data_IF_063867449046
#
_entry.id   IF_063867449046
#
_cell.length_a   1.000
_cell.length_b   1.000
_cell.length_c   1.000
_cell.angle_alpha   90.00
_cell.angle_beta   90.00
_cell.angle_gamma   90.00
#
_symmetry.space_group_name_H-M   'P 1'
#
loop_
_entity.id
_entity.type
_entity.pdbx_description
1 polymer ?
#
# COMPACT_ATOMS: atom_id res chain seq x y z
N UNK A 1 -89.74 60.91 -46.44
CA UNK A 1 -89.21 60.92 -47.99
C UNK A 1 -88.12 60.31 -48.18
N UNK A 2 -88.21 59.19 -49.23
CA UNK A 2 -86.64 58.62 -49.46
C UNK A 2 -85.92 57.57 -48.48
N UNK A 3 -85.98 56.31 -48.63
CA UNK A 3 -84.85 55.31 -48.06
C UNK A 3 -83.74 56.01 -49.27
N UNK A 4 -82.53 55.02 -48.44
CA UNK A 4 -81.28 54.41 -49.42
C UNK A 4 -80.08 53.84 -48.35
N UNK A 5 -80.11 52.80 -48.83
CA UNK A 5 -78.55 52.36 -48.07
C UNK A 5 -77.49 52.87 -47.72
N UNK A 6 -77.22 52.28 -46.60
CA UNK A 6 -75.67 51.59 -46.70
C UNK A 6 -75.40 51.38 -45.05
N UNK A 7 -75.84 49.67 -45.01
CA UNK A 7 -75.12 49.22 -44.16
C UNK A 7 -74.13 48.30 -44.94
N UNK A 8 -73.17 48.02 -44.61
CA UNK A 8 -71.75 46.91 -45.19
C UNK A 8 -70.92 47.85 -45.58
N UNK A 9 -70.36 49.02 -45.05
CA UNK A 9 -68.38 48.82 -45.07
C UNK A 9 -68.18 49.35 -43.96
N UNK A 10 -67.99 48.77 -42.40
CA UNK A 10 -67.06 49.14 -41.45
C UNK A 10 -66.70 47.54 -40.24
N UNK A 11 -67.67 46.66 -40.67
CA UNK A 11 -67.33 45.68 -40.32
C UNK A 11 -66.79 44.28 -41.23
N UNK A 12 -65.55 45.11 -42.07
CA UNK A 12 -64.39 44.16 -42.87
C UNK A 12 -63.34 44.72 -42.54
N UNK A 13 -63.11 45.37 -42.15
CA UNK A 13 -61.66 46.06 -41.80
C UNK A 13 -61.42 45.66 -40.59
N UNK A 14 -62.18 45.12 -39.69
CA UNK A 14 -61.88 44.55 -37.80
C UNK A 14 -61.70 43.35 -38.21
N UNK A 15 -61.77 42.46 -38.75
CA UNK A 15 -61.73 40.57 -38.70
C UNK A 15 -60.62 40.42 -39.78
N UNK A 16 -59.94 41.02 -40.23
CA UNK A 16 -59.01 41.04 -41.54
C UNK A 16 -57.19 40.57 -41.20
N UNK A 17 -57.46 42.07 -39.32
CA UNK A 17 -55.82 42.04 -38.75
C UNK A 17 -56.17 40.87 -37.56
N UNK A 18 -56.65 39.72 -37.82
CA UNK A 18 -57.02 38.55 -36.62
C UNK A 18 -56.98 37.46 -37.21
N UNK A 19 -56.71 36.91 -38.45
CA UNK A 19 -56.75 36.42 -39.28
C UNK A 19 -55.50 35.63 -39.97
N UNK A 20 -54.39 35.56 -39.59
CA UNK A 20 -52.77 35.44 -40.39
C UNK A 20 -51.83 35.32 -39.63
N UNK A 21 -52.19 35.06 -38.15
CA UNK A 21 -51.12 34.62 -36.74
C UNK A 21 -51.29 32.82 -36.57
N UNK A 22 -52.11 32.26 -36.82
CA UNK A 22 -52.01 30.94 -36.66
C UNK A 22 -52.89 30.15 -38.12
N UNK A 23 -51.14 29.66 -38.63
CA UNK A 23 -50.99 29.01 -39.81
C UNK A 23 -49.85 28.68 -38.74
N UNK A 24 -49.57 27.34 -38.67
CA UNK A 24 -48.42 26.47 -38.17
C UNK A 24 -48.22 26.59 -36.61
N UNK A 25 -48.64 25.87 -36.18
CA UNK A 25 -48.29 25.21 -34.83
C UNK A 25 -49.15 23.98 -34.87
N UNK A 26 -48.70 22.60 -35.66
CA UNK A 26 -49.00 21.65 -35.31
C UNK A 26 -48.41 21.07 -33.48
N UNK A 27 -49.09 20.72 -33.15
CA UNK A 27 -48.62 20.22 -31.38
C UNK A 27 -48.08 18.74 -32.22
N UNK A 28 -46.80 18.85 -32.18
CA UNK A 28 -45.61 17.66 -32.45
C UNK A 28 -44.86 17.81 -30.79
N UNK A 29 -44.80 16.20 -30.77
CA UNK A 29 -43.87 15.86 -29.72
C UNK A 29 -42.50 16.40 -30.00
N UNK A 30 -41.69 16.97 -29.30
CA UNK A 30 -40.29 17.20 -29.07
C UNK A 30 -39.55 15.65 -29.01
N UNK A 31 -38.71 14.96 -29.94
CA UNK A 31 -37.73 13.78 -29.98
C UNK A 31 -36.58 14.44 -29.76
N UNK A 32 -35.41 14.16 -29.08
CA UNK A 32 -34.37 14.80 -28.62
C UNK A 32 -33.03 13.55 -28.89
N UNK A 33 -32.18 13.86 -29.28
CA UNK A 33 -31.00 12.40 -28.92
C UNK A 33 -30.61 12.32 -27.81
N UNK A 34 -30.45 10.93 -28.10
CA UNK A 34 -29.54 10.24 -26.89
C UNK A 34 -28.35 10.09 -26.17
N UNK A 35 -27.67 10.92 -27.31
CA UNK A 35 -26.27 11.68 -27.09
C UNK A 35 -26.03 12.72 -26.04
N UNK A 36 -25.31 12.68 -25.25
CA UNK A 36 -25.17 14.38 -24.28
C UNK A 36 -24.57 15.24 -25.34
N UNK A 37 -24.54 16.28 -25.59
CA UNK A 37 -24.02 17.63 -26.33
C UNK A 37 -23.41 18.16 -24.89
N UNK A 38 -22.60 19.09 -24.71
CA UNK A 38 -21.93 19.96 -23.73
C UNK A 38 -20.90 21.05 -23.75
N UNK A 39 -20.90 21.86 -22.67
CA UNK A 39 -20.27 22.87 -23.30
C UNK A 39 -19.04 23.29 -22.13
N UNK A 40 -18.76 24.21 -21.80
CA UNK A 40 -17.23 24.05 -20.60
C UNK A 40 -18.29 24.22 -18.88
N UNK A 41 -19.79 24.54 -18.91
CA UNK A 41 -20.62 24.53 -18.00
C UNK A 41 -21.87 23.40 -17.61
N UNK A 42 -22.36 23.18 -18.70
CA UNK A 42 -23.49 22.36 -18.98
C UNK A 42 -23.12 21.13 -19.53
N UNK A 43 -23.88 20.06 -19.62
CA UNK A 43 -24.45 19.09 -20.82
C UNK A 43 -26.21 19.14 -20.98
N UNK A 44 -26.53 18.81 -21.78
CA UNK A 44 -27.48 18.90 -22.19
C UNK A 44 -28.44 17.32 -23.66
N UNK A 45 -29.22 17.04 -23.91
CA UNK A 45 -29.73 16.77 -25.11
C UNK A 45 -30.29 17.60 -25.88
N UNK A 46 -29.87 17.22 -27.32
CA UNK A 46 -30.39 18.19 -28.12
C UNK A 46 -31.36 17.64 -28.63
N UNK A 47 -32.47 19.04 -29.47
CA UNK A 47 -33.81 18.32 -30.10
C UNK A 47 -33.50 18.09 -31.43
N UNK A 48 -34.01 17.03 -31.64
CA UNK A 48 -34.24 16.35 -33.47
C UNK A 48 -34.95 16.77 -34.27
N UNK A 49 -35.80 17.17 -33.09
CA UNK A 49 -36.98 18.45 -34.59
C UNK A 49 -36.96 19.52 -35.09
N UNK A 50 -37.57 19.94 -35.81
CA UNK A 50 -36.75 21.71 -36.38
C UNK A 50 -36.75 22.60 -35.42
N UNK A 51 -37.24 22.48 -34.29
CA UNK A 51 -36.73 23.44 -33.26
C UNK A 51 -35.69 23.04 -32.27
N UNK A 52 -34.54 23.26 -33.17
CA UNK A 52 -32.98 23.15 -32.91
C UNK A 52 -32.57 23.90 -31.83
N UNK A 53 -33.56 25.02 -31.11
CA UNK A 53 -32.84 25.57 -29.27
C UNK A 53 -33.60 25.15 -28.39
N UNK A 54 -34.34 24.05 -28.46
CA UNK A 54 -35.04 23.29 -27.59
C UNK A 54 -33.86 22.30 -27.10
N UNK A 55 -33.97 22.03 -25.57
CA UNK A 55 -32.81 21.02 -25.01
C UNK A 55 -33.77 20.67 -23.87
N UNK A 56 -32.85 19.22 -23.65
CA UNK A 56 -33.84 18.38 -22.81
C UNK A 56 -32.53 18.01 -21.47
N UNK A 57 -33.11 17.94 -20.32
CA UNK A 57 -32.08 17.40 -19.42
C UNK A 57 -30.88 18.05 -19.04
N UNK A 58 -31.26 19.70 -19.28
CA UNK A 58 -30.03 20.53 -19.00
C UNK A 58 -29.29 21.04 -17.84
N UNK A 59 -28.31 20.25 -17.11
CA UNK A 59 -27.46 20.87 -15.88
C UNK A 59 -26.25 20.85 -15.77
N UNK A 60 -25.64 21.16 -14.68
CA UNK A 60 -24.42 21.67 -14.82
C UNK A 60 -23.26 20.08 -14.27
N UNK A 61 -22.05 20.55 -14.66
CA UNK A 61 -21.26 19.41 -14.76
C UNK A 61 -21.00 18.82 -13.17
N UNK A 62 -21.37 17.48 -13.02
CA UNK A 62 -20.74 16.79 -11.86
C UNK A 62 -19.50 16.33 -12.25
N UNK A 63 -18.76 15.90 -11.38
CA UNK A 63 -17.26 15.96 -11.73
C UNK A 63 -17.14 14.78 -10.61
N UNK A 64 -16.39 13.79 -11.34
CA UNK A 64 -15.75 12.28 -10.71
C UNK A 64 -14.24 12.29 -10.29
N UNK A 65 -13.97 11.35 -9.74
CA UNK A 65 -12.84 11.14 -9.17
C UNK A 65 -11.44 11.91 -10.59
N UNK A 66 -10.91 12.51 -10.15
CA UNK A 66 -9.69 13.28 -11.09
C UNK A 66 -8.87 12.36 -11.59
N UNK A 67 -8.16 12.50 -12.39
CA UNK A 67 -6.93 11.99 -13.03
C UNK A 67 -5.93 12.68 -13.64
N UNK A 68 -4.33 12.46 -13.85
CA UNK A 68 -3.57 13.10 -14.86
C UNK A 68 -3.28 13.04 -16.01
N UNK A 69 -3.38 13.62 -17.27
CA UNK A 69 -3.07 13.34 -18.44
C UNK A 69 -2.04 14.33 -18.86
N UNK A 70 -0.81 13.71 -19.70
CA UNK A 70 0.26 14.16 -20.41
C UNK A 70 -0.09 14.88 -21.72
N UNK A 71 -0.35 15.99 -22.24
CA UNK A 71 -0.30 16.88 -23.80
C UNK A 71 0.31 17.80 -24.49
N UNK A 72 1.59 17.31 -25.74
CA UNK A 72 1.99 18.45 -25.95
C UNK A 72 3.24 19.03 -24.41
N UNK A 73 3.97 18.05 -23.72
CA UNK A 73 4.65 17.72 -22.88
C UNK A 73 4.09 18.45 -21.52
N UNK A 74 3.16 18.88 -21.49
CA UNK A 74 2.42 19.67 -20.01
C UNK A 74 1.32 18.80 -19.87
N UNK A 75 1.67 18.46 -18.13
CA UNK A 75 0.71 17.54 -17.23
C UNK A 75 -0.57 18.63 -17.23
N UNK A 76 -1.87 17.58 -17.29
CA UNK A 76 -2.81 18.52 -17.06
C UNK A 76 -3.48 17.51 -15.59
N UNK A 77 -4.11 18.48 -14.92
CA UNK A 77 -5.20 17.39 -13.57
C UNK A 77 -6.43 18.04 -14.65
N UNK A 78 -6.77 16.61 -14.54
CA UNK A 78 -8.20 16.08 -15.40
C UNK A 78 -9.52 15.28 -14.45
N UNK A 79 -10.52 16.53 -14.76
CA UNK A 79 -11.86 16.50 -13.67
C UNK A 79 -13.11 15.97 -15.02
N UNK A 80 -13.13 14.67 -14.97
CA UNK A 80 -14.28 13.65 -15.86
C UNK A 80 -15.27 14.37 -15.40
N UNK A 81 -16.28 14.61 -16.23
CA UNK A 81 -17.92 14.73 -16.45
C UNK A 81 -18.56 13.12 -15.94
N UNK A 82 -19.01 13.04 -15.18
CA UNK A 82 -20.03 11.92 -14.99
C UNK A 82 -20.84 11.02 -15.40
N UNK A 83 -21.54 12.45 -16.06
CA UNK A 83 -22.71 12.12 -17.28
C UNK A 83 -21.73 12.42 -18.23
N UNK A 84 -21.40 12.91 -19.06
CA UNK A 84 -20.91 13.23 -20.64
C UNK A 84 -19.36 13.14 -20.64
N UNK A 85 -19.09 13.50 -22.02
CA UNK A 85 -17.56 13.23 -22.07
C UNK A 85 -16.89 14.39 -22.12
N UNK A 86 -17.79 15.40 -21.70
CA UNK A 86 -16.43 16.43 -20.94
C UNK A 86 -15.69 16.51 -20.14
N UNK A 87 -14.69 17.31 -19.88
CA UNK A 87 -13.48 17.05 -19.06
C UNK A 87 -12.56 18.24 -19.10
N UNK A 88 -12.80 18.48 -17.78
CA UNK A 88 -12.09 19.57 -17.30
C UNK A 88 -10.46 19.52 -17.19
N UNK A 89 -9.68 20.25 -17.47
CA UNK A 89 -8.71 20.64 -17.89
C UNK A 89 -7.87 21.79 -17.52
N UNK A 90 -6.79 21.49 -16.16
CA UNK A 90 -5.90 22.80 -15.23
C UNK A 90 -4.95 22.41 -15.76
N UNK A 91 -4.20 22.85 -16.55
CA UNK A 91 -2.59 23.33 -16.56
C UNK A 91 -1.59 22.86 -15.68
N UNK A 92 -0.64 22.14 -15.18
CA UNK A 92 0.13 22.03 -14.03
C UNK A 92 1.26 23.02 -14.35
N UNK A 93 2.12 23.66 -13.95
CA UNK A 93 3.42 24.11 -13.97
C UNK A 93 4.20 23.38 -14.84
N UNK A 94 5.17 23.84 -15.78
CA UNK A 94 5.69 23.24 -16.93
C UNK A 94 6.90 22.35 -16.34
N UNK A 95 7.25 20.92 -16.31
CA UNK A 95 8.27 20.34 -15.98
C UNK A 95 7.94 19.82 -14.47
N UNK A 96 6.72 19.08 -14.23
CA UNK A 96 6.11 19.05 -13.06
C UNK A 96 6.24 17.68 -13.54
N UNK A 97 6.99 16.98 -12.46
CA UNK A 97 7.15 15.46 -12.10
C UNK A 97 6.38 15.01 -10.98
N UNK A 98 5.77 15.17 -9.72
CA UNK A 98 4.87 15.19 -8.79
C UNK A 98 3.67 16.15 -8.98
N UNK A 99 2.00 15.76 -8.15
CA UNK A 99 1.35 17.20 -8.03
C UNK A 99 0.60 17.07 -6.91
N UNK A 100 0.25 17.88 -6.21
CA UNK A 100 -0.91 18.00 -5.51
C UNK A 100 -1.98 18.51 -5.75
N UNK A 101 -2.83 17.66 -5.99
CA UNK A 101 -4.30 18.23 -7.08
C UNK A 101 -3.79 19.02 -7.85
N UNK A 102 -4.12 20.36 -8.42
CA UNK A 102 -4.11 21.08 -8.98
C UNK A 102 -2.52 22.18 -9.27
N UNK A 103 -2.01 22.05 -8.15
CA UNK A 103 -0.09 22.21 -7.64
C UNK A 103 0.63 21.42 -8.28
N UNK A 104 1.45 21.93 -9.65
CA UNK A 104 2.63 20.54 -10.15
C UNK A 104 3.82 20.98 -9.25
N UNK A 105 4.40 20.09 -9.42
CA UNK A 105 5.86 20.57 -8.43
C UNK A 105 6.96 20.13 -9.87
N UNK A 106 8.18 20.59 -9.92
CA UNK A 106 9.28 19.52 -10.68
C UNK A 106 10.52 19.02 -9.82
N UNK A 107 10.03 18.73 -8.19
CA UNK A 107 10.64 18.01 -7.64
C UNK A 107 9.57 17.15 -6.50
N UNK A 108 10.16 15.55 -6.01
CA UNK A 108 9.23 15.48 -5.05
C UNK A 108 9.77 16.17 -3.51
N UNK A 109 11.01 16.49 -3.64
CA UNK A 109 11.46 17.33 -2.07
C UNK A 109 10.61 18.67 -2.31
N UNK A 110 10.30 19.58 -3.06
CA UNK A 110 9.16 20.89 -3.27
C UNK A 110 7.82 20.51 -2.78
N UNK A 111 7.58 19.49 -3.58
CA UNK A 111 6.23 18.94 -2.96
C UNK A 111 5.87 18.41 -1.63
N UNK A 112 6.96 17.37 -0.87
CA UNK A 112 6.94 17.21 0.52
C UNK A 112 7.40 18.81 1.32
N UNK A 113 8.03 19.47 1.14
CA UNK A 113 8.14 20.64 1.54
C UNK A 113 6.62 21.34 2.28
N UNK A 114 5.92 21.44 0.85
CA UNK A 114 4.54 22.12 0.53
C UNK A 114 3.78 21.31 0.65
N UNK A 115 3.87 19.92 1.04
CA UNK A 115 2.28 19.18 1.53
C UNK A 115 2.37 19.76 3.10
N UNK A 116 0.64 20.06 3.08
CA UNK A 116 -0.06 20.48 4.03
C UNK A 116 -0.84 19.35 4.90
N UNK A 117 -0.79 18.03 3.93
CA UNK A 117 -1.59 17.18 4.83
C UNK A 117 -3.12 16.82 3.78
N UNK A 118 -3.21 17.88 2.77
CA UNK A 118 -4.20 17.82 2.13
C UNK A 118 -3.95 16.98 1.02
N UNK A 119 -5.13 15.79 0.48
CA UNK A 119 -4.68 15.00 -0.66
C UNK A 119 -3.49 14.19 -0.67
N UNK A 120 -3.18 13.40 -1.83
CA UNK A 120 -1.87 13.17 -2.02
C UNK A 120 -1.18 13.60 -2.77
N UNK A 121 0.46 13.41 -2.17
CA UNK A 121 1.23 13.58 -3.71
C UNK A 121 1.35 12.79 -4.49
N UNK A 122 1.22 12.72 -5.69
CA UNK A 122 0.82 12.01 -6.83
C UNK A 122 2.12 12.16 -7.85
N UNK A 123 2.77 10.94 -8.00
CA UNK A 123 4.19 10.93 -9.22
C UNK A 123 3.27 10.89 -10.75
N UNK A 124 3.76 12.14 -11.67
CA UNK A 124 3.84 11.94 -12.60
C UNK A 124 4.68 11.05 -13.50
N UNK A 125 5.75 11.20 -13.63
CA UNK A 125 6.85 10.51 -13.88
C UNK A 125 7.62 9.91 -13.30
N UNK A 126 8.87 8.70 -13.91
CA UNK A 126 9.35 8.54 -12.82
C UNK A 126 10.62 9.27 -12.27
N UNK A 127 11.16 8.66 -11.17
CA UNK A 127 11.95 9.86 -10.65
C UNK A 127 13.10 8.75 -9.75
N UNK A 128 14.44 9.44 -10.20
CA UNK A 128 15.72 9.06 -10.09
C UNK A 128 15.98 9.98 -8.36
N UNK A 129 16.05 9.43 -7.17
CA UNK A 129 16.06 10.41 -6.16
C UNK A 129 18.20 10.23 -6.16
N UNK A 130 18.60 11.32 -6.00
CA UNK A 130 20.00 11.55 -6.19
C UNK A 130 20.58 12.21 -4.79
N UNK A 131 21.79 12.53 -4.23
CA UNK A 131 21.90 13.28 -3.73
C UNK A 131 21.62 14.34 -3.08
N UNK A 132 21.60 15.13 -4.08
CA UNK A 132 20.55 16.60 -4.13
C UNK A 132 19.52 16.44 -3.49
N UNK A 133 18.83 15.60 -3.64
CA UNK A 133 17.42 15.27 -3.08
C UNK A 133 17.51 14.77 -1.34
N UNK A 134 18.40 14.59 -1.11
CA UNK A 134 18.91 14.30 0.31
C UNK A 134 18.49 15.51 1.27
N UNK A 135 17.95 14.86 2.42
CA UNK A 135 18.31 16.13 4.03
C UNK A 135 19.54 16.04 4.29
N UNK A 136 20.25 17.21 4.83
CA UNK A 136 21.49 17.29 5.47
C UNK A 136 21.37 16.83 6.46
N UNK A 137 22.37 15.86 6.76
CA UNK A 137 22.46 14.76 8.10
C UNK A 137 21.89 13.54 7.71
N UNK A 138 21.24 13.37 6.28
CA UNK A 138 21.06 12.01 5.68
C UNK A 138 21.63 11.38 4.66
N UNK A 139 21.72 10.61 4.32
CA UNK A 139 21.58 9.91 2.59
C UNK A 139 20.86 9.36 2.27
N UNK A 140 19.64 10.27 2.75
CA UNK A 140 17.94 9.97 2.14
C UNK A 140 17.32 10.71 2.35
N UNK A 141 15.93 10.82 1.63
CA UNK A 141 14.91 11.54 1.95
C UNK A 141 13.91 11.75 3.26
N UNK A 142 14.68 12.05 4.15
CA UNK A 142 14.11 12.38 5.79
C UNK A 142 12.42 13.12 5.66
N UNK A 143 11.59 12.37 6.18
CA UNK A 143 10.37 12.76 6.62
C UNK A 143 9.97 13.02 8.18
N UNK A 144 9.78 14.20 8.47
CA UNK A 144 9.68 14.72 10.28
C UNK A 144 8.09 15.01 10.17
N UNK A 145 7.07 14.86 9.05
CA UNK A 145 5.88 15.12 8.99
C UNK A 145 5.46 13.94 8.05
N UNK A 146 3.64 13.57 8.28
CA UNK A 146 3.19 12.62 7.82
C UNK A 146 3.16 13.27 6.62
N UNK A 147 3.36 12.25 5.22
CA UNK A 147 2.88 12.06 4.08
C UNK A 147 2.26 11.47 3.49
N UNK A 148 1.93 11.47 2.57
CA UNK A 148 0.62 10.47 1.44
C UNK A 148 1.02 10.23 0.25
N UNK A 149 1.70 9.33 -0.02
CA UNK A 149 2.68 9.61 -1.82
C UNK A 149 1.92 8.41 -2.60
N UNK A 150 1.39 8.54 -3.46
CA UNK A 150 0.89 8.07 -4.50
C UNK A 150 1.57 7.53 -5.55
N UNK A 151 2.31 6.53 -5.79
CA UNK A 151 3.01 5.87 -7.10
C UNK A 151 2.37 5.90 -8.09
N UNK A 152 1.44 5.90 -8.25
CA UNK A 152 0.67 6.41 -9.85
C UNK A 152 1.10 5.40 -10.94
N UNK A 153 1.57 4.21 -10.57
CA UNK A 153 2.06 3.43 -11.61
C UNK A 153 3.38 3.58 -12.19
N UNK A 154 4.15 4.62 -11.27
CA UNK A 154 5.95 4.98 -11.79
C UNK A 154 6.45 4.54 -10.62
N UNK A 155 7.85 4.79 -10.91
CA UNK A 155 8.92 3.95 -9.96
C UNK A 155 10.24 5.04 -9.50
N UNK A 156 9.81 4.85 -8.42
CA UNK A 156 10.77 5.63 -7.32
C UNK A 156 12.05 5.08 -7.41
N UNK A 157 13.32 5.73 -7.51
CA UNK A 157 14.89 5.07 -7.69
C UNK A 157 15.86 5.47 -7.01
N UNK A 158 16.50 5.14 -6.15
CA UNK A 158 17.34 5.65 -5.16
C UNK A 158 18.57 5.57 -6.14
N UNK A 159 19.40 5.79 -6.51
CA UNK A 159 20.75 6.13 -6.96
C UNK A 159 22.06 6.64 -6.02
N UNK A 160 22.02 6.64 -4.94
CA UNK A 160 23.63 6.61 -4.35
C UNK A 160 23.80 6.36 -3.05
N UNK A 161 22.71 5.83 -2.45
CA UNK A 161 22.77 5.19 -0.87
C UNK A 161 21.70 4.12 -0.76
N UNK A 162 21.81 3.56 0.27
CA UNK A 162 21.40 2.39 0.79
C UNK A 162 19.23 2.88 1.42
N UNK A 163 19.48 4.41 1.78
CA UNK A 163 18.01 4.27 2.08
C UNK A 163 17.59 5.24 0.78
N UNK A 164 16.39 5.15 0.85
CA UNK A 164 15.69 6.09 0.13
C UNK A 164 14.99 6.92 1.30
N UNK A 165 14.15 6.34 2.26
CA UNK A 165 13.36 6.87 2.70
C UNK A 165 13.54 7.21 4.32
N UNK A 166 13.86 8.00 5.29
CA UNK A 166 14.42 8.12 6.67
C UNK A 166 12.78 8.84 6.89
N UNK A 167 12.11 8.05 7.80
CA UNK A 167 11.02 8.42 8.74
C UNK A 167 11.15 9.09 10.35
N UNK A 168 11.13 10.17 10.68
CA UNK A 168 11.99 10.23 12.48
C UNK A 168 9.96 11.23 12.66
N UNK A 169 10.18 11.79 14.18
CA UNK A 169 9.77 12.57 14.74
C UNK A 169 7.84 11.96 14.76
N UNK A 170 8.06 10.52 15.09
CA UNK A 170 7.25 10.22 14.76
C UNK A 170 5.86 10.17 13.95
N UNK A 171 6.89 10.63 12.91
CA UNK A 171 5.73 11.19 11.08
C UNK A 171 5.06 9.60 10.61
N UNK A 172 4.27 9.75 9.81
CA UNK A 172 4.08 8.81 8.86
C UNK A 172 4.22 9.08 7.25
N UNK A 173 4.78 7.82 7.14
CA UNK A 173 4.80 7.92 5.35
C UNK A 173 3.59 6.81 4.62
N UNK A 174 2.53 7.02 4.30
CA UNK A 174 1.50 6.27 3.36
C UNK A 174 1.93 6.26 2.10
N UNK A 175 1.74 5.00 1.48
CA UNK A 175 2.18 5.00 0.29
C UNK A 175 0.81 3.62 -0.64
N UNK A 176 0.55 4.51 -1.38
CA UNK A 176 -0.22 4.05 -2.01
C UNK A 176 0.46 3.65 -3.20
N UNK A 177 0.37 2.25 -3.86
CA UNK A 177 0.96 1.57 -4.28
C UNK A 177 0.53 0.92 -5.83
N UNK A 178 -1.20 1.35 -5.35
CA UNK A 178 -2.86 0.38 -5.88
C UNK A 178 -2.12 0.16 -7.58
N UNK A 179 -1.76 1.48 -8.27
CA UNK A 179 -1.95 1.36 -10.04
C UNK A 179 -0.86 0.67 -10.34
N UNK A 180 -0.64 -0.33 -11.22
CA UNK A 180 0.02 -1.48 -11.86
C UNK A 180 1.48 -0.47 -12.12
N UNK A 181 2.63 -1.01 -11.67
CA UNK A 181 3.78 -0.58 -12.41
C UNK A 181 4.16 0.28 -11.45
N UNK A 182 3.29 0.63 -10.03
CA UNK A 182 3.73 1.52 -8.98
C UNK A 182 4.99 0.69 -8.13
N UNK A 183 6.45 1.00 -8.10
CA UNK A 183 7.74 0.96 -7.94
C UNK A 183 8.15 1.63 -6.98
N UNK A 184 9.28 1.07 -5.59
CA UNK A 184 10.04 1.66 -5.22
C UNK A 184 11.58 0.88 -5.03
N UNK A 185 12.46 1.40 -5.23
CA UNK A 185 13.84 0.54 -5.33
C UNK A 185 14.69 1.88 -4.35
N UNK A 186 15.10 0.85 -3.16
CA UNK A 186 15.65 1.38 -1.79
C UNK A 186 14.92 1.42 -0.79
N UNK A 187 15.75 1.57 0.26
CA UNK A 187 15.78 1.06 1.63
C UNK A 187 14.50 2.34 1.95
N UNK A 188 13.38 2.09 3.01
CA UNK A 188 12.50 3.08 3.63
C UNK A 188 12.98 2.40 5.35
N UNK A 189 13.97 3.37 5.71
CA UNK A 189 13.93 3.17 7.47
C UNK A 189 12.98 3.93 8.37
N UNK A 190 12.46 3.36 9.00
CA UNK A 190 11.03 4.03 10.07
C UNK A 190 11.61 4.24 11.56
N UNK A 191 12.17 5.19 11.80
CA UNK A 191 12.91 5.76 13.02
C UNK A 191 14.52 6.01 12.89
N UNK A 192 15.15 6.69 13.82
CA UNK A 192 16.24 7.06 13.94
C UNK A 192 16.73 6.65 15.53
N UNK A 193 18.43 7.35 15.77
CA UNK A 193 18.97 6.33 16.45
C UNK A 193 18.35 7.44 17.58
N UNK A 194 17.70 7.34 19.14
CA UNK A 194 17.89 7.50 19.73
C UNK A 194 16.16 8.01 20.23
N UNK A 195 15.69 6.99 20.10
CA UNK A 195 14.20 6.91 20.01
C UNK A 195 13.25 7.67 19.17
N UNK A 196 13.87 8.10 18.25
CA UNK A 196 13.13 8.81 16.91
C UNK A 196 12.46 7.95 16.17
N UNK A 197 11.35 8.06 16.70
CA UNK A 197 10.36 6.86 16.33
C UNK A 197 10.00 7.82 14.55
N UNK A 198 9.50 6.55 13.84
CA UNK A 198 8.09 6.91 12.35
C UNK A 198 8.00 5.16 11.64
N UNK A 199 6.93 5.90 11.00
CA UNK A 199 5.86 5.54 10.62
C UNK A 199 5.55 4.76 8.89
N UNK A 200 5.28 3.63 8.86
CA UNK A 200 5.15 3.25 7.24
C UNK A 200 3.95 2.74 7.14
N UNK A 201 3.09 2.67 6.33
CA UNK A 201 1.91 2.35 5.70
C UNK A 201 2.41 2.60 4.31
N UNK A 202 1.80 0.92 3.96
CA UNK A 202 2.32 0.53 2.27
C UNK A 202 0.42 -0.26 2.05
N UNK A 203 0.09 0.18 0.71
CA UNK A 203 -0.94 -0.30 0.41
C UNK A 203 -0.60 -0.72 -1.34
N UNK A 204 -0.37 -1.84 -1.85
CA UNK A 204 0.40 -2.13 -2.76
C UNK A 204 1.59 -1.93 -3.41
N UNK A 205 1.80 -1.98 -4.25
CA UNK A 205 3.60 -2.08 -5.26
C UNK A 205 4.64 -2.69 -5.17
N UNK A 206 5.60 -2.50 -5.68
CA UNK A 206 6.67 -3.27 -5.93
C UNK A 206 7.80 -2.91 -4.97
N UNK A 207 8.57 -3.62 -4.17
CA UNK A 207 9.43 -3.10 -3.59
C UNK A 207 10.92 -3.98 -3.53
N UNK A 208 11.57 -3.17 -3.64
CA UNK A 208 13.03 -3.83 -4.36
C UNK A 208 14.57 -3.30 -3.50
N UNK A 209 15.49 -3.98 -2.77
CA UNK A 209 16.77 -3.18 -2.35
C UNK A 209 17.73 -4.26 -3.10
N UNK A 210 18.45 -3.97 -3.93
CA UNK A 210 19.12 -5.04 -4.12
C UNK A 210 20.81 -4.56 -4.05
N UNK A 211 21.08 -3.86 -3.15
CA UNK A 211 22.83 -3.50 -2.54
C UNK A 211 22.49 -4.31 -1.51
N UNK A 212 23.89 -4.47 -1.22
CA UNK A 212 24.24 -5.71 -0.23
C UNK A 212 24.34 -4.75 1.05
N UNK A 213 24.03 -5.49 2.30
CA UNK A 213 23.33 -5.20 3.33
C UNK A 213 22.15 -3.94 3.38
N UNK A 214 21.09 -4.06 2.33
CA UNK A 214 20.08 -3.69 2.18
C UNK A 214 18.25 -4.19 2.37
N UNK A 215 17.84 -4.21 3.47
CA UNK A 215 16.71 -4.52 3.24
C UNK A 215 15.45 -3.30 2.91
N UNK A 216 14.57 -4.08 2.27
CA UNK A 216 13.26 -3.05 1.84
C UNK A 216 13.13 -2.30 3.38
N UNK A 217 12.70 -2.79 3.94
CA UNK A 217 11.89 -2.33 5.35
C UNK A 217 13.07 -2.29 6.61
N UNK A 218 13.31 -0.85 7.13
CA UNK A 218 14.07 -1.24 8.82
C UNK A 218 13.54 -0.36 9.78
N UNK A 219 13.87 -0.96 11.02
CA UNK A 219 13.44 -0.05 12.11
C UNK A 219 14.64 -0.27 12.67
N UNK A 220 15.23 1.23 13.89
CA UNK A 220 16.21 1.25 14.29
C UNK A 220 15.52 0.02 16.14
N UNK A 221 16.77 -0.18 16.04
CA UNK A 221 16.88 -0.84 17.58
C UNK A 221 16.83 -0.25 18.64
N UNK A 222 16.83 1.25 18.65
CA UNK A 222 16.29 2.35 20.06
C UNK A 222 14.67 2.70 20.17
N UNK A 223 14.15 2.65 18.53
CA UNK A 223 13.16 3.13 18.55
C UNK A 223 12.01 1.94 19.44
N UNK A 224 11.14 2.67 20.04
CA UNK A 224 10.20 1.51 20.66
C UNK A 224 8.93 2.08 20.48
N UNK A 225 8.45 2.48 19.15
CA UNK A 225 6.73 2.74 18.74
C UNK A 225 7.58 3.08 16.98
N UNK A 226 8.15 2.75 16.28
CA UNK A 226 7.85 2.67 15.15
C UNK A 226 7.57 1.78 14.53
N UNK A 227 6.64 1.98 13.67
CA UNK A 227 5.19 0.79 13.52
C UNK A 227 5.40 0.45 11.80
N UNK A 228 5.36 -0.16 11.37
CA UNK A 228 5.19 -1.14 10.25
C UNK A 228 3.59 -1.55 9.78
N UNK A 229 3.19 -1.16 8.88
CA UNK A 229 1.73 -1.60 8.44
C UNK A 229 1.99 -2.06 6.43
N UNK A 230 2.06 -3.15 6.15
CA UNK A 230 1.90 -3.66 4.66
C UNK A 230 0.70 -4.25 4.03
N UNK A 231 0.28 -4.07 3.21
CA UNK A 231 -0.90 -4.85 2.55
C UNK A 231 -0.41 -4.96 1.05
N UNK A 232 -1.06 -5.94 0.47
CA UNK A 232 -1.21 -6.02 -0.69
C UNK A 232 0.11 -5.98 -2.02
N UNK A 233 1.30 -6.21 -1.04
CA UNK A 233 2.07 -5.51 -2.11
C UNK A 233 3.42 -6.96 -1.94
N UNK A 234 4.69 -6.23 -3.04
CA UNK A 234 5.39 -7.32 -3.46
C UNK A 234 7.21 -7.00 -2.73
N UNK A 235 7.55 -7.46 -1.91
CA UNK A 235 9.14 -7.24 -1.37
C UNK A 235 10.29 -7.78 -1.98
N UNK A 236 11.21 -7.42 -2.26
CA UNK A 236 12.28 -8.26 -3.31
C UNK A 236 13.64 -7.99 -2.78
N UNK A 237 14.06 -8.14 -1.80
CA UNK A 237 15.69 -8.01 -1.31
C UNK A 237 16.40 -9.27 -2.07
N UNK A 238 17.90 -8.89 -1.86
CA UNK A 238 19.37 -9.51 -2.29
C UNK A 238 19.83 -9.82 -0.32
N UNK A 239 18.99 -9.38 0.47
CA UNK A 239 19.42 -9.03 2.08
C UNK A 239 18.30 -9.76 2.87
N UNK A 240 17.94 -9.54 3.88
CA UNK A 240 17.13 -9.22 4.96
C UNK A 240 15.83 -8.36 4.23
N UNK A 241 14.71 -8.85 3.65
CA UNK A 241 13.55 -8.10 3.38
C UNK A 241 13.22 -7.33 4.79
N UNK A 242 12.92 -8.05 5.44
CA UNK A 242 12.32 -6.88 6.78
C UNK A 242 13.65 -7.13 7.38
N UNK A 243 13.83 -5.45 8.53
CA UNK A 243 15.15 -5.54 9.76
C UNK A 243 14.12 -4.93 10.55
N UNK A 244 13.40 -5.87 11.77
CA UNK A 244 12.62 -5.44 12.44
C UNK A 244 13.12 -5.28 13.82
N UNK A 245 14.17 -4.21 13.78
CA UNK A 245 14.40 -4.20 15.62
C UNK A 245 14.25 -3.12 16.69
N UNK A 246 13.27 -2.91 16.08
CA UNK A 246 12.62 -1.87 17.11
C UNK A 246 11.71 -2.27 18.06
N UNK A 247 10.97 -2.03 19.09
CA UNK A 247 9.82 -2.53 19.66
C UNK A 247 8.46 -2.09 19.37
N UNK A 248 8.58 -2.02 18.19
CA UNK A 248 6.74 -1.43 17.53
C UNK A 248 5.92 -2.66 16.78
N UNK A 249 4.94 -2.18 16.41
CA UNK A 249 3.89 -2.82 15.61
C UNK A 249 4.12 -3.05 14.37
N UNK A 250 4.07 -4.59 14.18
CA UNK A 250 4.48 -4.73 12.71
C UNK A 250 3.52 -5.50 11.95
N UNK A 251 2.78 -5.02 10.73
CA UNK A 251 1.50 -5.95 10.42
C UNK A 251 1.71 -5.99 8.88
N UNK A 252 1.61 -7.52 8.29
CA UNK A 252 2.20 -7.71 7.03
C UNK A 252 0.85 -8.50 6.68
N UNK A 253 0.16 -8.13 5.59
CA UNK A 253 -1.13 -8.41 5.34
C UNK A 253 -1.13 -9.18 3.53
N UNK A 254 -1.62 -10.31 3.41
CA UNK A 254 -1.74 -10.27 1.82
C UNK A 254 -0.38 -9.93 0.74
N UNK A 255 0.47 -10.15 1.57
CA UNK A 255 2.10 -10.25 0.85
C UNK A 255 3.06 -10.97 0.52
N UNK A 256 3.48 -10.66 -0.19
CA UNK A 256 4.70 -11.29 -0.87
C UNK A 256 6.17 -11.00 -0.98
N UNK A 257 7.00 -11.61 -0.16
CA UNK A 257 8.32 -11.39 0.47
C UNK A 257 9.22 -12.18 -0.31
N UNK A 258 10.04 -11.93 -0.86
CA UNK A 258 11.34 -12.53 -1.49
C UNK A 258 12.22 -11.87 -0.79
N UNK A 259 13.33 -12.52 -0.45
CA UNK A 259 14.87 -12.38 0.67
C UNK A 259 15.56 -13.06 0.34
N UNK A 260 16.73 -13.01 0.77
CA UNK A 260 18.15 -13.84 1.39
C UNK A 260 17.30 -14.32 2.61
N UNK A 261 17.36 -13.28 3.41
CA UNK A 261 16.22 -14.04 4.52
C UNK A 261 15.47 -13.05 4.23
N UNK A 262 13.58 -13.86 4.94
CA UNK A 262 12.30 -12.91 4.86
C UNK A 262 12.26 -12.02 5.84
N UNK A 263 12.52 -12.63 6.74
CA UNK A 263 12.54 -11.85 8.15
C UNK A 263 13.29 -11.69 9.46
N UNK A 264 14.08 -10.61 9.57
CA UNK A 264 14.87 -10.45 10.56
C UNK A 264 14.33 -9.98 11.62
N UNK A 265 14.00 -10.59 12.87
CA UNK A 265 13.26 -10.01 13.81
C UNK A 265 14.20 -9.58 14.98
N UNK A 266 14.24 -8.54 15.98
CA UNK A 266 14.96 -8.55 17.25
C UNK A 266 14.32 -7.84 18.28
N UNK A 267 13.02 -7.57 17.96
CA UNK A 267 12.10 -7.01 18.58
C UNK A 267 10.54 -6.40 18.47
N UNK A 268 9.31 -6.24 19.53
CA UNK A 268 8.36 -5.97 18.76
C UNK A 268 7.35 -6.41 18.63
N UNK A 269 6.14 -6.46 17.98
CA UNK A 269 4.99 -7.42 18.04
C UNK A 269 4.65 -7.53 16.33
N UNK A 270 4.88 -8.85 15.36
CA UNK A 270 4.48 -8.83 14.54
C UNK A 270 3.75 -10.00 13.93
N UNK A 271 2.29 -9.29 13.26
CA UNK A 271 1.54 -10.25 13.13
C UNK A 271 1.52 -10.08 11.15
N UNK A 272 1.51 -11.22 11.04
CA UNK A 272 1.44 -11.78 9.33
C UNK A 272 0.20 -12.70 9.24
N UNK A 273 -0.81 -12.37 8.44
CA UNK A 273 -1.47 -12.63 7.78
C UNK A 273 -1.94 -12.86 6.20
N UNK A 274 -2.30 -13.78 5.48
CA UNK A 274 -2.62 -14.12 3.98
C UNK A 274 -1.23 -14.04 3.49
N UNK A 275 0.29 -14.46 3.55
CA UNK A 275 0.90 -13.98 3.22
C UNK A 275 2.19 -15.09 2.80
N UNK A 276 3.45 -14.88 1.76
CA UNK A 276 4.03 -15.59 1.62
C UNK A 276 5.23 -15.09 1.64
N UNK A 277 5.85 -15.77 2.08
CA UNK A 277 7.55 -15.64 2.29
C UNK A 277 8.66 -16.71 1.76
N UNK A 278 9.37 -16.61 0.85
CA UNK A 278 10.51 -17.29 0.00
C UNK A 278 11.62 -16.61 0.31
N UNK A 279 12.38 -17.39 1.52
CA UNK A 279 14.15 -17.31 1.73
C UNK A 279 14.83 -17.67 0.72
N UNK A 280 15.88 -17.54 0.06
CA UNK A 280 16.32 -18.29 -0.61
C UNK A 280 18.27 -18.15 -0.40
N UNK A 281 18.40 -17.61 0.83
CA UNK A 281 19.75 -17.32 1.30
C UNK A 281 20.55 -18.53 1.44
N UNK A 282 21.32 -18.85 1.66
CA UNK A 282 22.34 -19.44 2.18
C UNK A 282 22.15 -19.61 3.82
N UNK A 283 21.76 -21.07 4.19
CA UNK A 283 21.80 -20.76 6.23
C UNK A 283 23.59 -20.84 6.96
N UNK A 284 23.29 -19.71 7.98
CA UNK A 284 23.94 -19.72 8.42
C UNK A 284 23.50 -18.93 9.85
N UNK A 285 24.04 -19.42 10.68
CA UNK A 285 23.75 -18.98 12.16
C UNK A 285 23.91 -17.57 12.07
N UNK A 286 23.07 -16.67 13.13
CA UNK A 286 23.50 -16.10 13.76
C UNK A 286 24.78 -15.35 13.89
N UNK A 287 25.53 -13.70 13.30
CA UNK A 287 27.00 -13.80 14.01
C UNK A 287 26.61 -12.23 14.35
N UNK A 288 27.43 -11.68 15.08
CA UNK A 288 27.14 -10.57 15.73
C UNK A 288 28.12 -9.56 14.46
N UNK A 289 28.03 -8.78 14.11
CA UNK A 289 28.07 -7.58 13.08
C UNK A 289 27.69 -6.40 13.73
N UNK A 290 29.21 -5.68 14.31
CA UNK A 290 28.56 -4.24 14.94
C UNK A 290 27.22 -4.43 16.11
N UNK A 291 26.47 -3.26 15.82
CA UNK A 291 25.11 -3.14 16.42
C UNK A 291 24.64 -4.46 15.80
N UNK A 292 24.55 -5.03 14.87
CA UNK A 292 23.49 -5.80 14.24
C UNK A 292 23.98 -7.28 14.24
N UNK A 293 24.01 -8.22 13.27
CA UNK A 293 24.18 -9.45 13.16
C UNK A 293 23.76 -10.38 11.47
N UNK A 294 24.51 -11.05 10.79
CA UNK A 294 24.57 -11.09 9.74
C UNK A 294 23.09 -11.65 9.12
N UNK A 295 22.60 -11.87 8.15
CA UNK A 295 21.89 -12.51 7.56
C UNK A 295 22.04 -13.91 7.19
N UNK A 296 20.61 -14.69 7.47
CA UNK A 296 20.81 -16.29 8.31
C UNK A 296 20.10 -17.10 7.05
N UNK A 297 19.52 -16.50 6.33
CA UNK A 297 18.86 -17.58 4.64
C UNK A 297 17.76 -18.58 5.30
N UNK A 298 17.56 -17.73 6.53
CA UNK A 298 16.35 -17.98 7.53
C UNK A 298 14.96 -17.60 6.97
N UNK A 299 13.96 -18.14 6.74
CA UNK A 299 12.11 -17.57 6.16
C UNK A 299 11.51 -16.33 6.98
N UNK A 300 12.07 -16.71 8.27
CA UNK A 300 11.07 -16.14 9.67
C UNK A 300 12.95 -16.56 10.90
N UNK A 301 13.78 -15.12 11.33
CA UNK A 301 14.63 -15.17 12.53
C UNK A 301 14.29 -14.15 13.52
N UNK A 302 13.85 -15.33 14.61
CA UNK A 302 13.73 -14.32 16.35
C UNK A 302 14.89 -14.39 16.85
N UNK A 303 15.43 -12.96 16.63
CA UNK A 303 16.83 -13.56 17.40
C UNK A 303 17.47 -12.43 18.21
N UNK A 304 17.26 -13.14 19.52
CA UNK A 304 17.58 -12.40 21.17
C UNK A 304 18.76 -11.90 20.87
N UNK A 305 19.60 -10.55 20.99
CA UNK A 305 20.76 -9.88 20.93
C UNK A 305 20.90 -8.78 22.01
N UNK A 306 22.23 -8.14 22.33
CA UNK A 306 22.03 -7.27 23.48
C UNK A 306 22.20 -5.95 22.64
N UNK A 307 21.29 -5.27 23.18
CA UNK A 307 21.12 -3.68 22.59
C UNK A 307 20.21 -3.30 22.34
N UNK A 308 19.14 -4.58 21.66
CA UNK A 308 17.80 -3.99 21.45
C UNK A 308 16.62 -4.39 21.92
N UNK A 309 15.68 -3.22 22.27
CA UNK A 309 14.78 -2.92 23.37
C UNK A 309 13.50 -3.64 23.00
N UNK A 310 12.76 -4.41 24.00
CA UNK A 310 11.90 -4.86 23.91
C UNK A 310 11.87 -6.25 23.45
N UNK A 311 10.76 -7.22 23.91
CA UNK A 311 10.50 -8.37 23.76
C UNK A 311 10.25 -8.89 21.98
N UNK A 312 9.96 -9.71 21.58
CA UNK A 312 9.69 -10.51 20.64
C UNK A 312 8.19 -11.38 20.81
N UNK A 313 7.19 -10.44 19.85
CA UNK A 313 5.96 -11.76 19.98
C UNK A 313 5.86 -11.85 18.41
N UNK A 314 5.48 -13.19 17.90
CA UNK A 314 5.07 -13.33 16.58
C UNK A 314 3.79 -14.07 16.57
N UNK A 315 2.87 -13.45 15.62
CA UNK A 315 1.32 -13.86 15.72
C UNK A 315 1.45 -14.31 13.95
N UNK A 316 1.11 -15.65 13.37
CA UNK A 316 0.93 -16.31 12.42
C UNK A 316 -0.17 -16.59 12.04
N UNK A 317 -0.78 -16.25 10.60
CA UNK A 317 -2.48 -16.75 10.47
C UNK A 317 -2.54 -16.89 8.91
N UNK A 318 -2.82 -17.84 8.81
CA UNK A 318 -3.36 -18.42 7.16
C UNK A 318 -1.34 -17.80 5.98
N UNK A 319 0.06 -18.25 6.45
CA UNK A 319 0.97 -17.71 6.21
C UNK A 319 1.74 -19.03 4.86
N UNK A 320 2.16 -18.66 4.27
CA UNK A 320 3.44 -19.52 3.43
C UNK A 320 4.68 -19.39 3.70
N UNK A 321 5.28 -20.36 4.29
CA UNK A 321 6.71 -19.68 4.66
C UNK A 321 7.68 -21.00 3.86
N UNK A 322 8.74 -20.19 2.90
CA UNK A 322 9.68 -21.40 2.73
C UNK A 322 11.08 -20.35 2.76
N UNK A 323 12.03 -21.77 3.57
CA UNK A 323 13.40 -21.42 3.05
C UNK A 323 14.28 -22.67 2.91
N UNK A 324 14.93 -21.90 1.55
CA UNK A 324 15.36 -23.11 0.87
C UNK A 324 16.39 -23.53 1.38
N UNK A 325 17.58 -22.82 2.09
CA UNK A 325 18.56 -23.66 2.66
C UNK A 325 18.39 -23.52 4.28
N UNK A 326 17.27 -22.47 4.93
CA UNK A 326 17.32 -22.80 6.14
C UNK A 326 16.20 -23.05 6.62
N UNK A 327 15.86 -22.80 8.07
CA UNK A 327 14.41 -22.87 9.06
C UNK A 327 13.31 -22.16 8.59
N UNK A 328 12.61 -22.73 8.27
CA UNK A 328 11.28 -21.77 7.83
C UNK A 328 11.07 -20.72 9.19
N UNK A 329 11.61 -21.50 10.44
CA UNK A 329 11.02 -19.77 11.63
C UNK A 329 12.23 -20.49 12.56
N UNK A 330 13.06 -19.61 13.05
CA UNK A 330 14.44 -20.14 13.59
C UNK A 330 14.15 -19.08 15.02
N UNK A 331 13.92 -19.19 15.92
CA UNK A 331 14.50 -18.91 17.15
C UNK A 331 15.86 -19.16 17.67
N UNK A 332 16.42 -17.80 17.70
CA UNK A 332 18.05 -17.73 17.37
C UNK A 332 18.73 -16.99 18.87
N UNK A 333 19.87 -16.91 18.91
CA UNK A 333 20.64 -16.17 20.53
C UNK A 333 22.09 -15.63 19.51
N UNK A 334 22.30 -14.39 19.22
CA UNK A 334 23.39 -14.21 18.94
C UNK A 334 24.30 -14.28 20.21
N UNK A 335 24.04 -13.19 20.92
CA UNK A 335 25.29 -12.93 21.93
C UNK A 335 24.54 -12.59 23.56
N UNK A 336 23.58 -13.68 23.33
CA UNK A 336 22.98 -13.60 24.53
C UNK A 336 22.77 -14.69 25.08
N UNK A 337 22.19 -15.01 26.55
CA UNK A 337 21.98 -16.47 26.49
C UNK A 337 20.58 -16.52 27.37
N UNK A 338 20.23 -15.79 27.66
CA UNK A 338 18.04 -15.70 27.48
C UNK A 338 17.35 -14.88 26.47
N UNK A 339 16.37 -15.78 26.08
CA UNK A 339 15.68 -15.38 24.99
C UNK A 339 14.99 -14.15 25.53
N UNK A 340 14.61 -13.19 24.80
CA UNK A 340 13.79 -12.48 24.42
C UNK A 340 12.27 -12.08 23.82
N UNK A 341 11.85 -13.64 23.38
CA UNK A 341 11.45 -13.94 22.48
C UNK A 341 9.85 -14.46 23.95
N UNK A 342 9.14 -13.82 23.63
CA UNK A 342 7.48 -14.30 24.73
C UNK A 342 6.84 -15.03 24.38
N UNK A 343 6.54 -14.52 22.84
CA UNK A 343 4.97 -15.62 22.46
C UNK A 343 5.62 -15.55 20.82
N UNK A 344 4.80 -16.83 20.57
CA UNK A 344 5.16 -17.46 19.16
C UNK A 344 3.54 -17.92 19.04
N UNK A 345 2.77 -17.60 18.13
CA UNK A 345 1.29 -18.28 17.35
C UNK A 345 1.63 -18.49 16.38
N UNK A 346 0.67 -19.72 16.05
CA UNK A 346 0.42 -20.19 14.61
C UNK A 346 -1.34 -20.48 15.17
N UNK A 347 -2.36 -19.65 14.17
CA UNK A 347 -3.80 -19.81 15.14
C UNK A 347 -4.25 -20.96 13.50
N UNK A 348 -4.34 -19.96 12.49
CA UNK A 348 -4.89 -20.74 11.22
C UNK A 348 -3.66 -21.17 10.17
N UNK A 349 -4.46 -22.49 9.64
CA UNK A 349 -3.51 -23.21 8.19
C UNK A 349 -2.52 -22.33 7.54
N UNK A 350 -1.48 -22.90 7.73
CA UNK A 350 0.20 -22.24 7.46
C UNK A 350 0.76 -23.35 6.69
N UNK A 351 1.45 -23.19 5.74
CA UNK A 351 2.47 -24.26 4.99
C UNK A 351 4.34 -23.69 5.57
N UNK A 352 5.03 -24.64 6.30
CA UNK A 352 5.84 -24.24 6.29
C UNK A 352 7.40 -25.02 5.65
N UNK A 353 7.84 -24.97 5.20
CA UNK A 353 9.19 -25.59 4.31
C UNK A 353 10.24 -24.70 5.06
N UNK A 354 11.16 -26.17 5.65
CA UNK A 354 12.33 -25.59 5.32
C UNK A 354 13.47 -26.67 4.55
N UNK A 355 14.84 -26.57 4.63
CA UNK A 355 15.26 -27.19 3.99
C UNK A 355 16.17 -28.38 4.33
N UNK A 356 16.22 -29.55 3.52
CA UNK A 356 16.05 -30.92 3.97
C UNK A 356 17.38 -30.82 4.89
N UNK A 357 16.83 -31.94 6.39
CA UNK A 357 17.46 -32.53 7.22
C UNK A 357 17.61 -31.24 8.58
N UNK A 358 16.49 -29.86 8.23
CA UNK A 358 16.30 -28.92 9.10
C UNK A 358 15.30 -29.42 9.42
N UNK A 359 14.77 -29.39 11.26
CA UNK A 359 13.47 -28.83 11.72
C UNK A 359 13.05 -27.53 10.91
N UNK A 360 11.24 -28.01 10.95
CA UNK A 360 10.23 -26.79 10.84
C UNK A 360 10.47 -25.29 11.18
N UNK A 361 10.39 -25.75 12.74
CA UNK A 361 10.87 -24.64 13.58
C UNK A 361 12.28 -24.97 14.45
N UNK A 362 12.99 -24.23 14.25
CA UNK A 362 13.90 -24.34 15.66
C UNK A 362 13.82 -23.19 16.34
N UNK A 363 14.00 -24.00 17.40
CA UNK A 363 14.36 -22.44 18.72
C UNK A 363 15.28 -23.34 19.88
N UNK A 364 16.10 -22.18 20.72
CA UNK A 364 16.65 -22.35 22.10
C UNK A 364 16.57 -22.61 22.69
N UNK A 365 16.98 -23.54 23.29
CA UNK A 365 16.92 -24.24 25.18
C UNK A 365 16.79 -23.37 25.67
N UNK A 366 16.84 -21.81 25.41
CA UNK A 366 16.38 -20.68 26.93
C UNK A 366 15.10 -20.48 26.71
N UNK A 367 14.54 -20.20 25.48
CA UNK A 367 13.15 -19.92 24.79
C UNK A 367 12.25 -21.10 25.44
N UNK A 368 12.58 -22.88 25.13
CA UNK A 368 12.41 -23.70 25.62
C UNK A 368 12.17 -23.54 27.23
N UNK A 369 13.01 -23.74 27.43
CA UNK A 369 13.27 -23.39 29.50
C UNK A 369 11.88 -22.17 29.68
N UNK A 370 11.85 -21.16 29.05
CA UNK A 370 11.45 -19.95 29.34
C UNK A 370 9.40 -19.96 29.50
N UNK A 371 9.21 -21.26 28.52
CA UNK A 371 7.86 -21.84 27.87
C UNK A 371 7.81 -22.65 29.30
N UNK A 372 8.29 -23.40 29.64
CA UNK A 372 8.09 -24.53 31.22
C UNK A 372 7.98 -23.69 32.19
N UNK A 373 9.18 -22.41 32.30
CA UNK A 373 8.69 -22.09 33.46
C UNK A 373 7.59 -20.43 33.30
N UNK A 374 6.84 -20.22 32.60
CA UNK A 374 5.60 -19.72 32.22
C UNK A 374 6.13 -18.08 32.09
N UNK A 375 7.59 -17.90 31.16
CA UNK A 375 7.75 -16.67 31.31
C UNK A 375 8.38 -16.61 29.59
N UNK A 376 7.32 -17.20 28.82
CA UNK A 376 7.54 -17.59 27.50
C UNK A 376 6.15 -18.02 27.24
N UNK A 377 5.43 -18.18 25.80
CA UNK A 377 4.17 -19.06 25.32
C UNK A 377 4.64 -19.61 24.09
N UNK A 378 3.79 -20.36 23.47
CA UNK A 378 3.71 -20.87 22.41
C UNK A 378 2.83 -21.43 22.35
N UNK A 379 1.68 -21.13 20.98
CA UNK A 379 0.68 -21.74 20.58
C UNK A 379 -0.02 -21.95 19.69
N UNK A 380 1.02 -23.24 18.92
CA UNK A 380 1.13 -23.52 17.67
C UNK A 380 -0.72 -24.69 17.69
N UNK A 381 -1.57 -24.19 16.40
CA UNK A 381 -2.94 -24.78 16.53
C UNK A 381 -2.91 -25.48 15.56
N UNK A 382 -2.22 -24.98 13.85
CA UNK A 382 -2.76 -25.97 12.88
C UNK A 382 -1.61 -25.35 11.93
N UNK A 383 -1.47 -26.24 11.03
CA UNK A 383 -0.06 -26.06 9.88
C UNK A 383 0.17 -27.43 9.41
N UNK A 384 0.87 -27.16 8.16
CA UNK A 384 1.58 -28.08 7.89
C UNK A 384 3.10 -27.89 7.89
N UNK A 385 3.83 -28.71 7.74
CA UNK A 385 5.33 -28.88 8.26
C UNK A 385 6.44 -29.62 7.51
N UNK A 386 7.46 -29.12 6.47
CA UNK A 386 8.55 -30.49 5.91
C UNK A 386 9.00 -31.11 7.23
N UNK A 387 9.11 -31.27 8.43
CA UNK A 387 9.54 -31.73 8.83
C UNK A 387 8.97 -31.62 10.36
N UNK A 388 9.48 -32.75 11.74
CA UNK A 388 9.02 -32.67 12.83
C UNK A 388 9.75 -31.37 13.98
N UNK A 389 9.45 -30.58 14.67
CA UNK A 389 9.73 -29.90 15.66
C UNK A 389 9.42 -29.98 17.23
N UNK A 390 9.90 -29.35 18.05
CA UNK A 390 9.59 -29.56 19.26
C UNK A 390 8.16 -29.15 19.15
N UNK A 391 7.31 -30.58 20.09
CA UNK A 391 5.99 -30.73 20.54
C UNK A 391 5.57 -29.66 22.14
N UNK A 392 6.38 -29.31 22.49
CA UNK A 392 6.63 -28.24 23.70
C UNK A 392 6.28 -26.89 23.06
N UNK A 393 6.14 -26.58 21.99
CA UNK A 393 5.46 -25.53 21.00
C UNK A 393 3.76 -25.51 20.47
N UNK A 394 3.10 -26.38 20.78
CA UNK A 394 1.80 -26.85 20.89
C UNK A 394 1.39 -26.54 20.90
N UNK A 395 -0.30 -26.02 20.84
CA UNK A 395 -0.92 -25.38 21.95
C UNK A 395 -1.67 -27.07 22.58
N UNK A 396 -2.41 -26.36 23.64
CA UNK A 396 -2.83 -27.46 24.92
C UNK A 396 -4.16 -28.44 23.94
N UNK A 397 -3.85 -29.95 24.09
CA UNK A 397 -4.77 -30.79 22.53
C UNK A 397 -4.42 -30.78 21.89
N UNK A 398 -3.46 -30.12 21.39
CA UNK A 398 -3.11 -30.35 19.95
C UNK A 398 -2.02 -31.54 19.90
N UNK A 399 -1.69 -31.88 18.80
CA UNK A 399 -0.71 -32.96 18.34
C UNK A 399 0.17 -32.88 17.13
N UNK A 400 1.19 -32.67 16.84
CA UNK A 400 1.90 -32.99 15.00
C UNK A 400 2.06 -34.52 15.43
N UNK A 401 1.36 -34.54 13.71
CA UNK A 401 1.56 -36.20 13.19
C UNK A 401 1.84 -35.81 11.86
N UNK A 402 2.79 -37.03 11.00
CA UNK A 402 3.46 -37.77 10.56
C UNK A 402 2.77 -37.94 9.18
N UNK A 403 2.39 -37.25 8.19
CA UNK A 403 1.99 -37.03 7.51
C UNK A 403 2.47 -37.56 5.76
N UNK A 404 1.35 -37.94 4.61
CA UNK A 404 2.11 -37.93 3.12
C UNK A 404 3.20 -36.42 2.76
N UNK A 405 3.35 -35.22 3.30
CA UNK A 405 2.91 -34.25 2.83
C UNK A 405 4.39 -33.68 4.56
N UNK A 406 4.66 -34.57 4.96
CA UNK A 406 5.62 -34.36 5.80
C UNK A 406 4.87 -34.10 7.12
N UNK A 407 4.65 -33.03 8.26
CA UNK A 407 4.01 -33.21 9.34
C UNK A 407 2.70 -32.28 9.22
N UNK A 408 1.57 -32.85 10.03
CA UNK A 408 0.60 -32.00 10.23
C UNK A 408 -0.13 -31.24 11.94
N UNK A 409 0.32 -30.26 12.36
CA UNK A 409 -0.51 -30.38 13.58
C UNK A 409 -2.22 -30.37 13.35
N UNK A 410 -2.64 -31.09 14.80
CA UNK A 410 -3.94 -31.26 14.35
C UNK A 410 -4.70 -31.11 15.89
N UNK A 411 -5.92 -31.11 16.35
CA UNK A 411 -6.58 -31.61 17.35
C UNK A 411 -6.83 -32.95 17.89
N UNK A 412 -6.49 -32.75 18.99
CA UNK A 412 -6.70 -34.50 20.05
C UNK A 412 -8.12 -34.79 19.62
N UNK A 413 -8.31 -35.14 18.54
CA UNK A 413 -9.82 -35.60 18.56
C UNK A 413 -10.03 -36.85 19.81
N UNK A 414 -10.60 -36.35 21.41
CA UNK A 414 -11.02 -37.23 21.86
C UNK A 414 -11.81 -37.74 21.72
N UNK A 415 -12.19 -38.95 20.80
CA UNK A 415 -13.65 -39.84 20.49
C UNK A 415 -12.97 -40.90 21.79
N UNK A 416 -13.33 -40.52 22.66
CA UNK A 416 -14.12 -41.77 23.85
C UNK A 416 -14.51 -43.09 23.25
#
# INVERSE_FOLDING_TARGET
MKKSFFNILVIFCLTIILGTMFSGCEMHEHTFSEQWTYDATHHWHEATCEHIEEVKDKAEHSFGTATYEKIDDVWYYVEPCEVCEYAKKTALANGSVVAIEKMGYASLNDAIENYEGNGEIVMLENINVTSEMTTQGFSAINLTKDVKLNLNGKTLTRVNAKSLFVITNDATLQINGKTLGSAINGTILAGYSGNDNGNVVIDGGTYTATVSNDCEIQTNGTCNNSNITARNATFNSTDDTFYLAGSGKFKIDNCTINGYTGIYMKAGDLEIKSSTINATGNFASPVPNGNGANSTGDGIILDSKNGYIGNMILKLDNVSITSQNGYAIHEALTDVSTSSTVKLTIENNGTFTSAEGKETIKTSEAFTNAIDGGNAMSEIKSGTYSSAFDEKLLAMGYELTESAQGYVVREINNTL
#
